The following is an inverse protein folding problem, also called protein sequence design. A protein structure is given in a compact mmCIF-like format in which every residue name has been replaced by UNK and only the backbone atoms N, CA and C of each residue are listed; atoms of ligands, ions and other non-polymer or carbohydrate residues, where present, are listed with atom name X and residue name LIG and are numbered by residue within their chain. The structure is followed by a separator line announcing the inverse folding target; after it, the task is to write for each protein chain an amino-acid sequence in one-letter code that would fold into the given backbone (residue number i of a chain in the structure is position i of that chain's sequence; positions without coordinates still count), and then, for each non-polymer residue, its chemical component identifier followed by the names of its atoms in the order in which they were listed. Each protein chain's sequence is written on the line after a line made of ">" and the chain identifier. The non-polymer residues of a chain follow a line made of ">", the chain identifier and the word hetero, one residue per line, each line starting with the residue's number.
data_IF_515779942068
#
_entry.id   IF_515779942068
#
_cell.length_a   1.000
_cell.length_b   1.000
_cell.length_c   1.000
_cell.angle_alpha   90.00
_cell.angle_beta   90.00
_cell.angle_gamma   90.00
#
_symmetry.space_group_name_H-M   'P 1'
#
loop_
_entity.id
_entity.type
_entity.pdbx_description
1 polymer ?
#
# COMPACT_ATOMS: atom_id res chain seq x y z
N UNK A 1 -16.16 1.48 8.80
CA UNK A 1 -17.64 1.24 8.69
C UNK A 1 -18.47 1.88 9.65
N UNK A 2 -18.31 2.00 10.78
CA UNK A 2 -19.68 2.14 12.28
C UNK A 2 -19.46 3.75 11.80
N UNK A 3 -18.64 4.48 11.83
CA UNK A 3 -18.36 6.37 11.33
C UNK A 3 -19.39 6.30 10.11
N UNK A 4 -19.47 5.73 8.89
CA UNK A 4 -20.19 6.03 7.58
C UNK A 4 -21.54 5.22 8.25
N UNK A 5 -21.88 4.46 9.15
CA UNK A 5 -23.29 3.92 8.93
C UNK A 5 -23.78 4.87 9.78
N UNK A 6 -23.06 5.84 10.48
CA UNK A 6 -23.47 6.68 11.94
C UNK A 6 -23.97 8.09 10.77
N UNK A 7 -23.01 8.34 9.40
CA UNK A 7 -23.53 9.79 8.93
C UNK A 7 -24.53 9.04 7.95
N UNK A 8 -24.82 7.91 7.45
CA UNK A 8 -26.01 7.62 6.38
C UNK A 8 -27.41 7.98 7.84
N UNK A 9 -27.19 7.35 9.22
CA UNK A 9 -28.11 7.55 10.14
C UNK A 9 -28.44 9.59 10.20
N UNK A 10 -27.31 9.63 10.19
CA UNK A 10 -27.43 11.42 10.27
C UNK A 10 -28.04 12.10 9.19
N UNK A 11 -28.44 11.68 7.83
CA UNK A 11 -28.95 12.26 6.55
C UNK A 11 -27.60 12.70 6.45
N UNK A 12 -25.89 12.64 6.39
CA UNK A 12 -25.24 13.02 6.04
C UNK A 12 -25.03 12.61 4.45
N UNK A 13 -24.67 13.15 3.68
CA UNK A 13 -24.17 12.90 1.67
C UNK A 13 -23.15 13.16 1.90
N UNK A 14 -22.35 13.61 2.64
CA UNK A 14 -20.81 13.97 2.12
C UNK A 14 -19.92 13.53 3.50
N UNK A 15 -18.85 13.51 3.13
CA UNK A 15 -17.63 13.51 4.12
C UNK A 15 -16.18 13.70 3.46
N UNK A 16 -15.92 15.12 4.01
CA UNK A 16 -14.57 15.79 3.31
C UNK A 16 -13.60 14.59 4.44
N UNK A 17 -12.49 13.62 3.44
CA UNK A 17 -11.28 13.59 4.23
C UNK A 17 -10.51 14.33 3.61
N UNK A 18 -8.65 14.36 4.06
CA UNK A 18 -7.84 14.23 3.74
C UNK A 18 -7.29 13.73 3.00
N UNK A 19 -6.17 13.93 1.76
CA UNK A 19 -5.68 12.77 0.81
C UNK A 19 -5.37 11.35 1.66
N UNK A 20 -5.69 10.25 0.78
CA UNK A 20 -5.03 9.11 1.57
C UNK A 20 -3.83 8.43 0.83
N UNK A 21 -3.36 9.20 0.30
CA UNK A 21 -1.53 8.90 -0.08
C UNK A 21 -0.82 8.62 0.59
N UNK A 22 0.23 8.21 0.24
CA UNK A 22 1.48 7.66 1.23
C UNK A 22 2.37 8.70 1.32
N UNK A 23 2.57 9.28 2.56
CA UNK A 23 3.61 10.01 2.51
C UNK A 23 4.84 9.63 2.44
N UNK A 24 5.58 11.16 2.33
CA UNK A 24 7.20 10.85 2.08
C UNK A 24 8.12 10.97 2.76
N UNK A 25 8.20 12.15 3.28
CA UNK A 25 9.18 12.54 4.56
C UNK A 25 8.26 12.96 5.87
N UNK A 26 7.05 13.73 5.60
CA UNK A 26 7.00 14.32 6.90
C UNK A 26 5.55 13.82 7.58
N UNK A 27 5.39 12.70 7.19
CA UNK A 27 3.99 11.77 7.22
C UNK A 27 2.83 13.02 6.96
N UNK A 28 3.36 13.84 6.10
CA UNK A 28 1.83 14.56 5.52
C UNK A 28 1.27 13.92 4.56
N UNK A 29 0.03 13.87 4.23
CA UNK A 29 -0.92 13.52 3.09
C UNK A 29 -0.81 13.95 2.01
N UNK A 30 0.08 15.41 2.57
CA UNK A 30 0.47 16.09 0.97
C UNK A 30 1.51 16.31 0.55
N UNK A 31 2.71 15.81 1.08
CA UNK A 31 3.64 15.26 0.79
C UNK A 31 3.94 13.99 0.23
N UNK A 32 3.60 13.69 -0.74
CA UNK A 32 3.43 12.25 -1.89
C UNK A 32 4.31 12.01 -2.68
N UNK A 33 5.38 10.97 -2.84
CA UNK A 33 5.31 10.66 -4.25
C UNK A 33 4.44 10.07 -5.58
N UNK A 34 3.33 10.02 -5.43
CA UNK A 34 1.95 9.76 -6.39
C UNK A 34 1.41 10.31 -5.72
N UNK A 35 0.54 10.93 -7.09
CA UNK A 35 -1.20 11.22 -6.82
C UNK A 35 -2.20 10.16 -6.62
N UNK A 36 -1.33 8.86 -7.15
CA UNK A 36 -2.52 8.02 -7.81
C UNK A 36 -2.21 7.04 -6.53
N UNK A 37 -1.49 6.73 -6.07
CA UNK A 37 -0.89 5.77 -4.66
C UNK A 37 -1.59 6.20 -3.47
N UNK A 38 -1.88 4.88 -3.06
CA UNK A 38 -2.45 5.15 -1.74
C UNK A 38 -1.87 4.62 -0.57
N UNK A 39 -2.06 4.96 0.94
CA UNK A 39 -1.02 4.96 1.60
C UNK A 39 -1.43 3.24 2.25
N UNK A 40 -0.21 2.22 2.61
CA UNK A 40 -0.35 1.15 2.63
C UNK A 40 -1.13 1.07 4.30
N UNK A 41 -0.84 2.32 5.36
CA UNK A 41 -0.86 1.94 6.84
C UNK A 41 -2.27 2.19 7.08
N UNK A 42 -3.06 2.91 6.18
CA UNK A 42 -4.66 2.87 6.12
C UNK A 42 -5.49 1.39 5.94
N UNK A 43 -4.61 0.39 5.04
CA UNK A 43 -4.98 -1.13 5.09
C UNK A 43 -5.54 -1.63 6.94
N UNK A 44 -6.80 -1.94 6.61
CA UNK A 44 -7.50 -2.46 7.45
C UNK A 44 -6.87 -3.68 8.20
N UNK A 45 -6.25 -3.96 9.12
CA UNK A 45 -5.70 -5.46 9.70
C UNK A 45 -7.00 -6.70 9.97
N UNK A 46 -7.87 -6.43 10.43
CA UNK A 46 -8.79 -6.80 10.58
C UNK A 46 -9.85 -7.44 9.44
N UNK A 47 -9.84 -6.35 8.02
CA UNK A 47 -10.12 -6.81 6.96
C UNK A 47 -9.44 -7.94 6.62
N UNK A 48 -8.56 -7.93 6.39
CA UNK A 48 -6.92 -9.16 6.05
C UNK A 48 -7.23 -10.40 6.72
N UNK A 49 -7.40 -10.13 8.27
CA UNK A 49 -7.81 -11.38 8.88
C UNK A 49 -8.98 -11.78 8.89
N UNK A 50 -9.81 -11.37 8.27
CA UNK A 50 -11.52 -11.86 7.61
C UNK A 50 -11.68 -12.46 6.34
N UNK A 51 -10.04 -12.01 5.01
CA UNK A 51 -10.10 -12.46 4.18
C UNK A 51 -8.97 -13.58 3.72
N UNK A 52 -8.67 -13.94 5.48
CA UNK A 52 -7.47 -14.61 5.88
C UNK A 52 -6.33 -14.67 5.03
N UNK A 53 -5.75 -13.75 5.03
CA UNK A 53 -4.24 -13.14 4.46
C UNK A 53 -3.36 -13.20 5.77
N UNK A 54 -4.17 -12.92 6.77
CA UNK A 54 -2.92 -13.04 8.15
C UNK A 54 -4.24 -13.24 9.34
N UNK A 55 -3.65 -13.91 10.36
CA UNK A 55 -4.28 -14.43 11.31
C UNK A 55 -4.26 -13.10 12.74
N UNK A 56 -4.79 -13.26 13.81
CA UNK A 56 -4.43 -12.53 14.93
C UNK A 56 -3.40 -12.74 15.59
N UNK A 57 -2.94 -13.73 15.41
CA UNK A 57 -1.35 -14.22 15.93
C UNK A 57 -0.35 -13.27 15.48
N UNK A 58 -0.63 -12.82 13.60
CA UNK A 58 0.07 -12.36 13.47
C UNK A 58 0.37 -10.26 14.05
N UNK A 59 -0.42 -10.16 14.65
CA UNK A 59 -0.68 -8.90 15.06
C UNK A 59 0.20 -8.61 16.56
N UNK A 60 0.73 -9.92 16.94
CA UNK A 60 1.41 -9.79 18.38
C UNK A 60 3.05 -9.70 18.33
N UNK A 61 3.58 -9.33 19.27
CA UNK A 61 2.80 -8.26 20.08
C UNK A 61 2.41 -6.99 19.40
N UNK A 62 1.25 -6.61 20.22
CA UNK A 62 0.82 -4.93 19.49
C UNK A 62 1.15 -4.01 20.53
N UNK A 63 2.37 -2.76 19.58
CA UNK A 63 2.66 -2.08 20.85
C UNK A 63 1.89 -1.21 21.51
N UNK A 64 2.66 -0.98 22.79
CA UNK A 64 1.61 0.21 23.01
C UNK A 64 1.56 1.56 22.29
N UNK A 65 0.28 1.95 21.90
CA UNK A 65 0.11 2.89 21.08
C UNK A 65 -0.46 4.31 22.29
N UNK A 66 -0.06 5.33 22.09
CA UNK A 66 -0.80 6.87 22.58
C UNK A 66 -2.08 6.81 22.17
N UNK A 67 -3.32 7.57 22.97
CA UNK A 67 -3.94 7.91 22.67
C UNK A 67 -4.24 8.80 21.42
N UNK A 68 -3.53 10.25 21.60
CA UNK A 68 -3.89 11.37 21.13
C UNK A 68 -2.86 11.34 20.60
N UNK A 69 -1.60 11.00 20.26
CA UNK A 69 -0.38 10.93 19.19
C UNK A 69 0.15 9.74 18.27
N UNK A 70 0.17 9.87 16.94
CA UNK A 70 0.57 8.42 15.99
C UNK A 70 2.37 8.92 16.44
N UNK A 71 2.53 7.65 16.47
CA UNK A 71 4.09 7.62 16.42
C UNK A 71 4.65 6.63 15.29
N UNK A 72 4.31 7.16 14.24
CA UNK A 72 4.33 6.71 13.22
C UNK A 72 5.46 6.21 12.51
N UNK A 73 6.56 5.64 13.22
CA UNK A 73 7.62 4.96 13.21
C UNK A 73 7.12 3.86 14.04
N UNK A 74 7.15 3.73 15.19
CA UNK A 74 6.28 2.59 15.67
C UNK A 74 5.15 1.63 14.95
N UNK A 75 4.25 2.61 14.30
CA UNK A 75 3.41 1.97 13.47
C UNK A 75 3.97 1.35 12.37
N UNK A 76 4.97 1.75 11.73
CA UNK A 76 5.52 1.39 10.33
C UNK A 76 6.42 0.47 10.77
N UNK A 77 7.04 0.24 11.59
CA UNK A 77 8.27 -1.14 12.39
C UNK A 77 7.11 -2.23 12.41
N UNK A 78 5.91 -1.87 13.02
CA UNK A 78 5.19 -2.46 13.65
C UNK A 78 4.34 -3.54 12.37
N UNK A 79 3.86 -2.62 11.93
CA UNK A 79 3.11 -2.71 10.54
C UNK A 79 3.21 -3.55 9.23
N UNK A 80 4.61 -2.81 9.19
CA UNK A 80 5.41 -3.47 7.85
C UNK A 80 5.11 -5.21 7.71
N UNK A 81 5.52 -5.58 8.49
CA UNK A 81 5.98 -7.29 8.37
C UNK A 81 4.46 -7.85 8.32
N UNK A 82 3.69 -7.19 8.66
CA UNK A 82 2.05 -7.78 8.75
C UNK A 82 1.78 -7.63 7.35
N UNK A 83 1.94 -6.14 6.92
CA UNK A 83 1.23 -6.05 5.44
C UNK A 83 2.29 -7.04 4.49
N UNK A 84 3.52 -7.37 4.51
CA UNK A 84 4.27 -8.40 3.69
C UNK A 84 3.76 -9.44 3.65
N UNK A 85 3.29 -10.09 4.99
CA UNK A 85 3.06 -11.29 4.99
C UNK A 85 1.71 -11.01 4.38
N UNK A 86 0.46 -9.83 4.76
CA UNK A 86 -0.74 -10.69 3.55
C UNK A 86 -0.26 -10.03 2.27
N UNK A 87 1.07 -9.75 1.71
CA UNK A 87 1.28 -9.39 0.41
C UNK A 87 1.28 -11.07 -0.36
N UNK A 88 2.26 -11.88 0.76
CA UNK A 88 3.02 -12.72 0.22
C UNK A 88 1.78 -13.68 0.25
N UNK A 89 1.17 -13.95 1.03
CA UNK A 89 -0.32 -14.91 1.56
C UNK A 89 -1.44 -15.08 0.57
N UNK A 90 -1.06 -13.73 -0.33
CA UNK A 90 -2.22 -13.24 -1.27
C UNK A 90 -1.86 -14.02 -2.51
N UNK A 91 -0.21 -13.48 -2.80
CA UNK A 91 0.30 -13.99 -4.19
C UNK A 91 0.42 -15.66 -4.51
N UNK A 92 0.17 -16.17 -3.12
CA UNK A 92 -0.04 -17.32 -3.10
C UNK A 92 -1.44 -18.32 -3.00
N UNK A 93 -2.14 -17.37 -3.10
CA UNK A 93 -3.71 -17.83 -2.63
C UNK A 93 -4.29 -18.48 -3.97
N UNK A 94 -4.96 -19.74 -3.66
CA UNK A 94 -5.43 -20.16 -5.32
C UNK A 94 -6.91 -20.44 -5.21
N UNK A 95 -7.31 -18.94 -5.59
CA UNK A 95 -8.78 -18.59 -5.82
C UNK A 95 -8.74 -17.34 -7.28
N UNK A 96 -9.52 -18.04 -8.22
CA UNK A 96 -9.71 -17.87 -9.18
C UNK A 96 -10.62 -16.23 -9.80
N UNK A 97 -11.41 -16.25 -8.38
CA UNK A 97 -12.19 -14.92 -8.66
C UNK A 97 -11.39 -13.59 -8.00
N UNK A 98 -10.49 -14.11 -7.18
CA UNK A 98 -9.57 -12.89 -6.35
C UNK A 98 -8.37 -12.48 -7.38
N UNK A 99 -8.01 -13.50 -8.51
CA UNK A 99 -7.22 -13.23 -9.37
C UNK A 99 -7.33 -12.76 -10.34
N UNK A 100 -8.60 -12.90 -10.83
CA UNK A 100 -9.70 -12.02 -11.60
C UNK A 100 -9.39 -10.89 -11.68
N UNK A 101 -10.05 -10.28 -10.35
CA UNK A 101 -10.54 -9.15 -9.43
C UNK A 101 -8.87 -8.30 -9.73
N UNK A 102 -7.82 -8.92 -8.89
CA UNK A 102 -6.53 -8.65 -8.97
C UNK A 102 -6.04 -8.16 -10.16
N UNK A 103 -6.14 -8.82 -11.66
CA UNK A 103 -6.06 -8.60 -13.02
C UNK A 103 -6.25 -7.72 -13.47
N UNK A 104 -7.87 -7.26 -13.03
CA UNK A 104 -8.64 -6.36 -13.97
C UNK A 104 -7.73 -5.33 -12.81
N UNK A 105 -7.86 -4.84 -11.70
CA UNK A 105 -7.23 -3.81 -11.12
C UNK A 105 -5.99 -3.56 -11.81
N UNK A 106 -4.92 -4.38 -11.89
CA UNK A 106 -3.66 -4.31 -12.35
C UNK A 106 -3.47 -3.18 -14.21
N UNK A 107 -4.76 -4.31 -14.98
CA UNK A 107 -5.01 -3.52 -16.30
C UNK A 107 -5.57 -2.10 -15.56
N UNK A 108 -6.46 -2.03 -15.04
CA UNK A 108 -7.43 -0.41 -15.03
C UNK A 108 -6.40 0.38 -14.63
N UNK A 109 -5.22 0.02 -13.60
CA UNK A 109 -4.25 1.34 -12.77
C UNK A 109 -2.84 1.03 -13.65
N UNK A 110 -2.42 0.20 -14.90
CA UNK A 110 -1.48 0.16 -15.65
C UNK A 110 -0.71 1.64 -16.13
N UNK A 111 -1.02 2.44 -16.36
CA UNK A 111 -0.70 3.90 -16.61
C UNK A 111 0.35 4.48 -15.26
N UNK A 112 0.30 4.49 -13.81
CA UNK A 112 0.63 4.11 -12.87
C UNK A 112 1.31 3.29 -12.28
N UNK A 113 0.70 2.22 -11.72
CA UNK A 113 1.02 1.15 -11.02
C UNK A 113 2.19 0.68 -11.32
N UNK A 114 2.73 0.06 -12.35
CA UNK A 114 3.96 -0.43 -12.61
C UNK A 114 5.29 0.37 -12.65
N UNK A 115 4.67 2.02 -12.57
CA UNK A 115 5.97 2.39 -12.98
C UNK A 115 6.33 2.88 -11.00
N UNK A 116 5.41 3.27 -10.07
CA UNK A 116 5.04 3.80 -8.89
C UNK A 116 5.80 2.41 -8.26
N UNK A 117 5.55 1.19 -8.42
CA UNK A 117 5.49 0.34 -7.82
C UNK A 117 7.39 -0.27 -7.78
N UNK A 118 7.88 0.16 -9.11
CA UNK A 118 9.28 -0.20 -9.65
C UNK A 118 10.16 1.00 -8.94
N UNK A 119 9.55 2.42 -9.30
CA UNK A 119 9.99 3.56 -8.30
C UNK A 119 10.35 3.23 -6.67
N UNK A 120 9.29 2.54 -5.95
CA UNK A 120 9.21 2.43 -4.71
C UNK A 120 10.01 1.48 -4.29
N UNK A 121 10.41 0.44 -5.30
CA UNK A 121 12.08 -0.71 -5.53
C UNK A 121 12.99 0.11 -5.21
N UNK A 122 13.36 1.14 -6.41
CA UNK A 122 14.39 1.65 -6.49
C UNK A 122 14.80 2.65 -5.14
N UNK A 123 13.92 3.35 -5.04
CA UNK A 123 13.85 4.38 -3.65
C UNK A 123 14.57 3.35 -2.46
N UNK A 124 13.41 2.21 -2.45
CA UNK A 124 14.09 1.23 -1.27
C UNK A 124 15.89 0.70 -1.11
N UNK A 125 16.20 0.60 -2.45
CA UNK A 125 17.85 0.54 -2.75
C UNK A 125 18.36 1.18 -2.12
N UNK A 126 17.99 2.63 -3.05
CA UNK A 126 18.91 3.66 -2.43
C UNK A 126 18.32 4.61 -1.13
N UNK A 127 18.10 3.72 -0.37
CA UNK A 127 17.86 3.92 1.45
C UNK A 127 17.09 5.38 1.38
N UNK A 128 15.91 5.07 0.65
CA UNK A 128 15.03 6.38 0.53
C UNK A 128 15.57 7.54 0.28
N UNK A 129 16.74 7.60 -0.31
CA UNK A 129 17.33 9.40 -0.68
C UNK A 129 16.27 9.63 -1.50
N UNK A 130 15.84 11.58 -2.05
CA UNK A 130 15.24 12.08 -2.87
C UNK A 130 15.58 11.51 -4.33
N UNK A 131 14.84 11.22 -5.35
CA UNK A 131 15.12 10.52 -6.51
C UNK A 131 16.16 11.33 -7.37
N UNK A 132 16.12 12.73 -6.93
CA UNK A 132 17.52 13.84 -7.26
C UNK A 132 18.89 13.48 -6.76
N UNK A 133 18.88 12.55 -5.54
CA UNK A 133 20.42 11.78 -5.01
C UNK A 133 20.51 10.82 -5.21
N UNK A 134 20.21 9.91 -6.20
CA UNK A 134 20.11 8.63 -6.52
C UNK A 134 21.40 8.51 -7.38
N UNK A 135 22.02 7.29 -7.36
CA UNK A 135 22.98 7.42 -8.56
C UNK A 135 22.58 7.10 -9.74
N UNK A 136 23.48 8.15 -10.86
CA UNK A 136 23.34 8.02 -12.12
C UNK A 136 22.38 6.90 -12.64
N UNK A 137 23.12 5.60 -12.21
CA UNK A 137 22.15 4.90 -13.15
C UNK A 137 20.87 4.21 -12.76
N UNK A 138 20.11 5.13 -11.90
CA UNK A 138 18.92 4.90 -11.74
C UNK A 138 18.29 5.80 -11.93
N UNK A 139 18.71 7.36 -12.13
CA UNK A 139 18.12 8.32 -12.58
C UNK A 139 17.83 8.53 -13.94
N UNK A 140 18.42 7.67 -14.65
CA UNK A 140 18.44 7.98 -16.18
C UNK A 140 17.81 6.20 -16.35
N UNK A 141 16.95 5.81 -16.73
CA UNK A 141 16.63 4.46 -16.67
C UNK A 141 15.72 4.47 -18.18
N UNK A 142 16.67 3.64 -18.95
CA UNK A 142 16.19 3.36 -20.47
C UNK A 142 15.63 2.11 -19.84
N UNK A 143 14.79 1.95 -20.88
CA UNK A 143 13.66 0.74 -21.36
C UNK A 143 14.49 -0.81 -20.72
N UNK A 144 15.49 -0.78 -21.18
CA UNK A 144 15.71 -2.64 -20.88
C UNK A 144 16.69 -2.15 -18.93
N UNK A 145 16.91 -0.99 -18.84
CA UNK A 145 17.08 -1.09 -17.59
C UNK A 145 15.99 -1.60 -16.44
N UNK A 146 14.80 -0.68 -17.43
CA UNK A 146 13.55 -0.99 -16.45
C UNK A 146 12.88 -2.29 -16.56
N UNK A 147 13.09 -3.35 -17.81
CA UNK A 147 12.81 -4.41 -17.76
C UNK A 147 13.52 -5.29 -17.00
N UNK A 148 14.94 -5.27 -17.21
CA UNK A 148 15.76 -5.72 -15.90
C UNK A 148 15.96 -5.47 -14.38
N UNK A 149 15.84 -4.25 -14.06
CA UNK A 149 15.13 -4.81 -12.62
C UNK A 149 13.81 -4.88 -12.37
N UNK A 150 12.14 -4.83 -13.26
CA UNK A 150 11.30 -5.02 -12.82
C UNK A 150 11.23 -7.13 -12.70
N UNK A 151 12.34 -7.53 -13.62
CA UNK A 151 12.79 -9.11 -13.59
C UNK A 151 13.54 -9.70 -11.94
N UNK A 152 14.77 -8.87 -11.93
CA UNK A 152 15.13 -8.82 -10.79
C UNK A 152 14.80 -8.54 -9.69
N UNK A 153 13.66 -7.70 -9.33
CA UNK A 153 12.87 -7.53 -7.78
C UNK A 153 11.65 -7.64 -8.14
N UNK A 154 11.19 -8.43 -8.87
CA UNK A 154 9.69 -8.70 -9.05
C UNK A 154 8.88 -9.68 -8.24
N UNK A 155 9.28 -10.09 -6.96
CA UNK A 155 8.74 -10.49 -6.11
C UNK A 155 8.44 -8.84 -4.86
N UNK A 156 9.61 -7.64 -5.17
CA UNK A 156 9.07 -6.78 -4.37
C UNK A 156 7.85 -5.56 -4.96
N UNK A 157 7.92 -5.61 -6.46
CA UNK A 157 7.46 -5.02 -7.24
C UNK A 157 6.01 -5.50 -7.10
N UNK A 158 5.55 -6.55 -7.20
CA UNK A 158 4.42 -7.48 -6.56
C UNK A 158 3.89 -7.02 -5.24
N UNK A 159 4.33 -7.05 -4.48
CA UNK A 159 4.30 -6.80 -3.15
C UNK A 159 3.74 -5.76 -2.77
N UNK A 160 3.95 -4.51 -3.65
CA UNK A 160 3.79 -3.31 -3.59
C UNK A 160 2.10 -3.21 -4.33
N UNK A 161 2.22 -3.67 -5.37
CA UNK A 161 0.82 -3.76 -6.40
C UNK A 161 -0.12 -4.65 -5.74
N UNK A 162 0.12 -5.43 -4.88
CA UNK A 162 -0.79 -6.29 -4.02
C UNK A 162 -1.39 -5.45 -2.99
N UNK A 163 0.00 -4.65 -2.49
CA UNK A 163 -0.96 -3.47 -1.04
C UNK A 163 -1.99 -2.70 -1.66
N UNK A 164 -1.45 -2.16 -2.81
CA UNK A 164 -2.37 -1.09 -3.47
C UNK A 164 -3.83 -1.51 -4.12
N UNK A 165 -3.64 -2.84 -4.23
CA UNK A 165 -5.43 -3.94 -4.61
C UNK A 165 -5.63 -3.80 -3.26
N UNK A 166 -4.74 -4.27 -2.34
CA UNK A 166 -5.38 -4.58 -1.38
C UNK A 166 -6.07 -3.01 -0.52
N UNK A 167 -5.86 -1.77 -0.46
CA UNK A 167 -6.30 -0.59 -0.29
C UNK A 167 -7.31 -0.24 -0.92
N UNK A 168 -7.51 -0.80 -2.59
CA UNK A 168 -8.48 -0.71 -3.13
C UNK A 168 -10.18 -1.39 -3.12
N UNK A 169 -9.88 -2.42 -2.96
CA UNK A 169 -10.58 -3.44 -2.20
C UNK A 169 -11.12 -3.19 -1.22
N UNK A 170 -10.70 -3.07 -0.12
CA UNK A 170 -11.23 -2.22 0.94
C UNK A 170 -12.08 -0.70 1.18
N UNK A 171 -11.18 -0.18 0.19
CA UNK A 171 -11.91 1.47 0.14
C UNK A 171 -13.33 1.23 -0.71
N UNK A 172 -13.41 0.26 -1.60
CA UNK A 172 -14.37 -0.14 -2.65
C UNK A 172 -15.74 -0.07 -1.72
N UNK A 173 -15.11 -1.30 -0.51
CA UNK A 173 -15.94 -1.68 0.42
C UNK A 173 -16.84 -0.92 1.34
N UNK A 174 -15.88 0.20 1.25
CA UNK A 174 -16.69 1.56 2.47
C UNK A 174 -17.25 2.34 1.73
N UNK A 175 -17.54 2.33 0.45
CA UNK A 175 -18.33 3.28 0.41
C UNK A 175 -19.70 2.57 -0.21
#
# INVERSE_FOLDING_TARGET
>A
KIFIDNLIQMNQSYWQILPTNFPETCDSPYDTNSAFAQNPYLISLDSLINDKLISSADLEPIPKFKKDIIDFKKLKDWKNPILKKAAYNFSILNNKDVEQDYKKFCITNNFWLNDYALFMVIKNLQNKKNWAEWDSSYKHLDDKVMVELRIAYRDEVEEIKIMQYLFNKQWKNLK
#
